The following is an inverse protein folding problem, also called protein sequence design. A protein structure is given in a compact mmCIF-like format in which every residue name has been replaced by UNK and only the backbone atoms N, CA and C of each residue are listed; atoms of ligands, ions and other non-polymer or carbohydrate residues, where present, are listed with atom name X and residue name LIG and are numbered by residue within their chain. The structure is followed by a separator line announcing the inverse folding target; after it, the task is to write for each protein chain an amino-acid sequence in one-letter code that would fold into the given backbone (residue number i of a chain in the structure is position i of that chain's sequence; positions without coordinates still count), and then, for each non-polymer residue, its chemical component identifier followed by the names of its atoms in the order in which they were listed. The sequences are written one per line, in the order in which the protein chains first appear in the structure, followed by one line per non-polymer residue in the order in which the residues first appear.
data_IF_124613427565
#
_entry.id   IF_124613427565
#
_cell.length_a   1.000
_cell.length_b   1.000
_cell.length_c   1.000
_cell.angle_alpha   90.00
_cell.angle_beta   90.00
_cell.angle_gamma   90.00
#
_symmetry.space_group_name_H-M   'P 1'
#
loop_
_entity.id
_entity.type
_entity.pdbx_description
1 polymer ?
#
# COMPACT_ATOMS: atom_id res chain seq x y z
N UNK A 1 43.65 -3.32 41.40
CA UNK A 1 43.19 -3.87 40.13
C UNK A 1 43.25 -2.90 39.07
N UNK A 2 43.97 -3.67 38.16
CA UNK A 2 44.74 -3.11 36.72
C UNK A 2 43.72 -4.19 35.75
N UNK A 3 42.86 -3.10 35.55
CA UNK A 3 41.77 -3.32 34.04
C UNK A 3 42.51 -4.27 32.92
N UNK A 4 42.42 -4.88 32.70
CA UNK A 4 42.77 -5.63 31.56
C UNK A 4 42.61 -5.27 30.18
N UNK A 5 42.93 -4.05 30.31
CA UNK A 5 43.07 -3.38 28.25
C UNK A 5 42.51 -4.57 27.05
N UNK A 6 43.12 -5.29 27.29
CA UNK A 6 43.13 -6.72 26.68
C UNK A 6 42.16 -7.16 26.26
N UNK A 7 41.00 -7.53 27.59
CA UNK A 7 39.95 -8.58 27.44
C UNK A 7 39.53 -7.73 26.55
N UNK A 8 39.20 -6.11 26.82
CA UNK A 8 38.35 -5.25 26.57
C UNK A 8 38.21 -5.27 25.07
N UNK A 9 39.93 -5.06 24.58
CA UNK A 9 39.95 -5.15 23.05
C UNK A 9 39.98 -6.24 22.37
N UNK A 10 39.82 -7.06 23.05
CA UNK A 10 39.43 -9.09 22.53
C UNK A 10 37.82 -8.78 22.36
N UNK A 11 37.05 -8.29 23.32
CA UNK A 11 35.62 -8.09 23.24
C UNK A 11 35.25 -7.01 22.04
N UNK A 12 35.86 -6.04 22.18
CA UNK A 12 35.73 -5.28 20.97
C UNK A 12 35.86 -5.88 19.36
N UNK A 13 37.01 -6.91 19.50
CA UNK A 13 36.86 -7.29 17.99
C UNK A 13 36.20 -8.18 18.03
N UNK A 14 35.25 -9.51 18.74
CA UNK A 14 35.14 -10.18 18.44
C UNK A 14 33.16 -9.36 18.30
N UNK A 15 33.33 -7.94 18.41
CA UNK A 15 31.69 -7.30 18.24
C UNK A 15 31.86 -6.65 16.75
N UNK A 16 32.82 -6.67 16.33
CA UNK A 16 32.73 -6.69 14.86
C UNK A 16 32.16 -7.41 13.30
N UNK A 17 31.90 -8.66 14.20
CA UNK A 17 30.60 -9.06 13.12
C UNK A 17 29.49 -8.73 12.22
N UNK A 18 29.84 -7.76 11.86
CA UNK A 18 28.35 -7.20 11.31
C UNK A 18 28.07 -7.59 10.55
N UNK A 19 27.03 -8.84 10.62
CA UNK A 19 26.79 -9.59 9.71
C UNK A 19 25.58 -8.89 8.73
N UNK A 20 26.34 -8.04 7.53
CA UNK A 20 25.60 -7.57 6.15
C UNK A 20 24.76 -8.97 5.80
N UNK A 21 23.37 -8.70 5.96
CA UNK A 21 22.35 -9.43 5.42
C UNK A 21 22.39 -8.39 3.99
N UNK A 22 22.59 -9.42 3.02
CA UNK A 22 22.13 -9.03 1.77
C UNK A 22 20.69 -9.23 1.87
N UNK A 23 19.77 -8.34 1.70
CA UNK A 23 18.18 -8.83 1.15
C UNK A 23 18.64 -9.69 0.25
N UNK A 24 17.77 -11.05 0.29
CA UNK A 24 17.01 -11.55 -0.59
C UNK A 24 15.69 -11.45 -1.38
N UNK A 25 16.34 -10.98 -2.85
CA UNK A 25 15.04 -10.77 -3.27
C UNK A 25 14.93 -12.49 -4.38
N UNK A 26 13.34 -12.74 -4.66
CA UNK A 26 13.20 -14.01 -5.54
C UNK A 26 12.97 -13.85 -6.59
N UNK A 27 12.15 -12.40 -7.12
CA UNK A 27 12.22 -12.29 -8.42
C UNK A 27 12.80 -10.89 -9.40
N UNK A 28 13.14 -11.38 -10.34
CA UNK A 28 13.60 -10.00 -10.64
C UNK A 28 13.09 -9.97 -12.22
N UNK A 29 12.66 -9.01 -13.12
CA UNK A 29 12.01 -8.63 -14.04
C UNK A 29 12.64 -6.88 -14.75
N UNK A 30 13.52 -7.80 -15.84
CA UNK A 30 13.91 -6.73 -16.80
C UNK A 30 13.61 -5.79 -17.44
N UNK A 31 14.11 -4.31 -17.26
CA UNK A 31 13.59 -3.07 -17.91
C UNK A 31 13.73 -2.97 -19.61
N UNK A 32 13.14 -2.72 -20.11
CA UNK A 32 13.11 -2.64 -21.62
C UNK A 32 14.62 -1.72 -21.53
N UNK A 33 15.01 -1.22 -23.17
CA UNK A 33 16.26 -0.80 -23.08
C UNK A 33 15.85 0.73 -22.82
N UNK A 34 16.46 1.48 -22.68
CA UNK A 34 16.56 2.80 -21.95
C UNK A 34 16.78 3.67 -23.22
N UNK A 35 15.92 4.62 -23.54
CA UNK A 35 15.98 5.47 -25.19
C UNK A 35 16.96 6.53 -24.93
N UNK A 36 16.64 7.06 -23.63
CA UNK A 36 18.06 8.55 -23.77
C UNK A 36 17.61 8.55 -21.94
N UNK A 37 18.38 9.20 -21.63
CA UNK A 37 19.23 9.82 -20.06
C UNK A 37 17.87 10.62 -19.95
N UNK A 38 17.43 10.01 -18.79
CA UNK A 38 15.71 10.79 -17.94
C UNK A 38 15.48 10.26 -17.17
N UNK A 39 14.34 10.89 -16.58
CA UNK A 39 13.41 10.22 -15.81
C UNK A 39 11.87 9.39 -16.47
N UNK A 40 11.52 8.05 -16.10
CA UNK A 40 10.69 7.24 -16.72
C UNK A 40 9.98 6.90 -15.41
N UNK A 41 8.46 6.71 -16.01
CA UNK A 41 7.35 6.07 -15.27
C UNK A 41 7.75 5.12 -15.42
N UNK A 42 7.47 3.88 -14.37
CA UNK A 42 7.04 2.31 -14.12
C UNK A 42 5.96 1.97 -13.88
N UNK A 43 4.79 1.77 -14.94
CA UNK A 43 3.58 1.22 -13.94
C UNK A 43 3.70 -0.10 -13.59
N UNK A 44 3.20 -0.47 -12.12
CA UNK A 44 3.49 -1.72 -11.78
C UNK A 44 2.26 -2.30 -12.24
N UNK A 45 2.22 -3.44 -12.46
CA UNK A 45 1.15 -4.28 -12.60
C UNK A 45 0.80 -5.00 -11.68
N UNK A 46 -0.43 -6.37 -12.05
CA UNK A 46 -0.95 -6.90 -10.95
C UNK A 46 0.59 -7.68 -10.49
N UNK A 47 1.13 -8.71 -11.50
CA UNK A 47 2.56 -9.56 -10.88
C UNK A 47 3.01 -8.85 -10.52
N UNK A 48 3.49 -7.40 -10.66
CA UNK A 48 4.48 -7.23 -9.42
C UNK A 48 4.45 -6.87 -8.29
N UNK A 49 2.90 -6.24 -8.09
CA UNK A 49 1.75 -6.14 -6.89
C UNK A 49 1.50 -7.10 -6.06
N UNK A 50 1.15 -8.06 -6.41
CA UNK A 50 1.33 -9.76 -5.94
C UNK A 50 2.45 -9.81 -5.48
N UNK A 51 3.26 -9.73 -6.13
CA UNK A 51 4.84 -10.26 -5.14
C UNK A 51 5.64 -9.06 -4.34
N UNK A 52 4.99 -8.18 -4.24
CA UNK A 52 5.59 -7.27 -3.07
C UNK A 52 4.78 -6.77 -1.94
N UNK A 53 5.16 -6.39 -0.82
CA UNK A 53 4.42 -5.92 0.09
C UNK A 53 3.93 -4.24 -0.01
N UNK A 54 2.31 -3.71 0.35
CA UNK A 54 1.34 -2.85 0.19
C UNK A 54 2.42 -1.70 -0.16
N UNK A 55 3.11 -1.67 0.62
CA UNK A 55 4.08 -0.38 0.84
C UNK A 55 5.36 -0.31 0.07
N UNK A 56 5.94 -1.53 -0.78
CA UNK A 56 6.81 -1.74 -1.99
C UNK A 56 7.92 -1.50 -1.38
N UNK A 57 8.30 -1.85 0.40
CA UNK A 57 9.69 -1.98 0.81
C UNK A 57 10.48 -3.07 0.16
N UNK A 58 9.86 -3.91 -0.29
CA UNK A 58 10.79 -5.00 -1.09
C UNK A 58 10.87 -5.07 -2.59
N UNK A 59 10.74 -3.70 -3.08
CA UNK A 59 10.73 -3.23 -4.03
C UNK A 59 12.31 -3.01 -4.82
N UNK A 60 13.26 -3.36 -5.60
CA UNK A 60 14.16 -2.00 -5.60
C UNK A 60 14.18 -1.92 -6.81
N UNK A 61 15.18 -1.19 -7.51
CA UNK A 61 15.90 -1.13 -8.94
C UNK A 61 17.27 -1.35 -9.20
N UNK A 62 17.88 -2.27 -9.99
CA UNK A 62 19.17 -2.49 -9.52
C UNK A 62 19.33 -2.21 -11.51
N UNK A 63 21.11 -1.77 -11.53
CA UNK A 63 21.73 -1.84 -12.41
C UNK A 63 22.52 -3.31 -12.51
N UNK A 64 23.07 -3.24 -13.54
CA UNK A 64 24.02 -4.19 -14.06
C UNK A 64 25.33 -4.70 -13.22
N UNK A 65 25.66 -3.69 -12.26
CA UNK A 65 26.40 -3.70 -11.11
C UNK A 65 25.49 -3.63 -9.85
N UNK A 66 24.64 -4.44 -10.13
CA UNK A 66 23.79 -4.99 -8.81
C UNK A 66 23.61 -3.38 -7.67
N UNK A 67 24.14 -2.22 -8.20
CA UNK A 67 23.90 -0.97 -7.27
C UNK A 67 22.28 -0.61 -7.47
N UNK A 68 21.80 -0.52 -6.26
CA UNK A 68 19.80 0.33 -6.28
C UNK A 68 20.22 1.28 -6.44
N UNK A 69 19.12 1.86 -7.77
CA UNK A 69 19.00 2.87 -8.32
C UNK A 69 17.77 3.27 -7.61
N UNK A 70 17.46 5.24 -6.83
CA UNK A 70 16.26 5.79 -6.53
C UNK A 70 15.20 5.55 -7.20
N UNK A 71 14.04 5.53 -6.62
CA UNK A 71 12.79 5.53 -7.08
C UNK A 71 12.05 6.21 -6.05
N UNK A 72 10.90 7.21 -6.35
CA UNK A 72 9.86 7.56 -5.55
C UNK A 72 8.68 7.05 -6.72
N UNK A 73 7.69 6.85 -5.24
CA UNK A 73 6.46 6.57 -5.92
C UNK A 73 5.75 8.07 -6.32
N UNK A 74 5.28 7.86 -7.56
CA UNK A 74 3.97 8.95 -8.25
C UNK A 74 2.77 9.28 -6.94
N UNK A 75 3.14 10.40 -6.39
CA UNK A 75 1.84 10.78 -5.81
C UNK A 75 0.73 11.29 -6.51
N UNK A 76 -0.59 10.98 -6.17
CA UNK A 76 -1.46 11.26 -6.93
C UNK A 76 -1.12 12.93 -6.56
N UNK A 77 -1.66 13.22 -7.78
CA UNK A 77 -1.20 15.03 -8.24
C UNK A 77 -1.42 16.00 -6.47
N UNK A 78 -0.35 16.25 -6.01
CA UNK A 78 -0.42 17.34 -4.69
C UNK A 78 -1.28 18.04 -5.56
N UNK A 79 -2.55 18.49 -5.04
CA UNK A 79 -3.32 19.79 -4.95
C UNK A 79 -2.57 20.80 -4.44
N UNK A 80 -1.97 21.55 -5.47
CA UNK A 80 -0.69 22.89 -4.65
C UNK A 80 -2.03 23.26 -3.54
N UNK A 81 -1.49 24.08 -2.69
CA UNK A 81 -2.36 24.06 -1.62
C UNK A 81 -2.65 25.90 -1.84
N UNK A 82 -2.10 26.49 -2.84
CA UNK A 82 -3.14 27.21 -3.31
C UNK A 82 -4.70 26.82 -4.41
N UNK A 83 -4.79 25.68 -4.52
CA UNK A 83 -5.28 25.26 -5.11
C UNK A 83 -6.63 24.89 -4.23
N UNK A 84 -6.41 25.09 -2.77
CA UNK A 84 -7.88 24.48 -2.09
C UNK A 84 -8.03 25.82 -1.36
N UNK A 85 -9.98 26.11 -1.60
CA UNK A 85 -10.51 27.32 -1.16
C UNK A 85 -10.85 26.22 -0.13
N UNK A 86 -10.56 26.90 1.15
CA UNK A 86 -11.17 26.13 2.56
C UNK A 86 -12.61 26.98 2.69
N UNK A 87 -13.60 25.67 3.51
CA UNK A 87 -14.77 26.51 3.49
C UNK A 87 -15.10 26.48 4.97
N UNK A 88 -15.56 27.56 5.09
CA UNK A 88 -15.66 27.70 6.85
C UNK A 88 -16.92 26.10 7.64
N UNK A 89 -16.13 25.68 8.46
CA UNK A 89 -16.60 24.99 9.59
C UNK A 89 -17.24 25.48 10.50
N UNK A 90 -18.66 25.05 10.55
CA UNK A 90 -19.69 25.86 11.48
C UNK A 90 -19.99 24.76 12.82
N UNK A 91 -19.73 23.24 12.46
CA UNK A 91 -19.82 22.38 13.38
C UNK A 91 -18.87 21.32 13.30
N UNK A 92 -18.57 20.54 13.60
CA UNK A 92 -17.70 19.71 13.70
C UNK A 92 -17.95 18.49 15.04
N UNK A 93 -18.99 17.69 15.36
CA UNK A 93 -19.10 17.21 16.48
C UNK A 93 -19.75 15.83 16.10
N UNK A 94 -20.05 15.59 17.67
CA UNK A 94 -20.51 13.84 17.24
C UNK A 94 -21.87 14.00 18.29
N UNK A 95 -22.88 13.59 17.58
CA UNK A 95 -24.49 13.95 18.19
C UNK A 95 -24.86 12.89 19.33
N UNK A 96 -26.09 12.82 19.68
CA UNK A 96 -26.47 12.06 20.55
C UNK A 96 -26.37 10.63 20.08
N UNK A 97 -26.70 10.19 18.85
CA UNK A 97 -26.59 9.48 18.45
C UNK A 97 -25.28 8.27 18.03
N UNK A 98 -24.18 9.22 17.97
CA UNK A 98 -23.04 8.62 17.84
C UNK A 98 -22.29 8.97 16.64
N UNK A 99 -23.33 10.11 15.79
CA UNK A 99 -22.49 10.21 14.10
C UNK A 99 -22.05 11.77 13.98
N UNK A 100 -21.04 11.39 13.32
CA UNK A 100 -20.18 12.60 12.95
C UNK A 100 -21.12 13.98 12.47
N UNK A 101 -21.61 15.26 12.58
CA UNK A 101 -21.97 15.71 11.94
C UNK A 101 -21.18 17.13 11.91
N UNK A 102 -20.86 17.30 10.58
CA UNK A 102 -19.77 18.15 9.59
C UNK A 102 -21.29 19.03 8.97
N UNK A 103 -20.91 20.55 9.93
CA UNK A 103 -21.82 21.82 9.12
C UNK A 103 -20.63 22.49 8.13
N UNK A 104 -20.96 23.26 7.37
CA UNK A 104 -20.13 24.03 6.51
C UNK A 104 -21.04 24.99 6.09
N UNK A 105 -20.74 26.16 5.71
CA UNK A 105 -20.69 27.20 5.28
C UNK A 105 -20.09 27.59 3.30
N UNK A 106 -21.08 27.04 2.74
CA UNK A 106 -20.83 27.92 1.91
C UNK A 106 -20.53 29.25 0.79
N UNK A 107 -19.58 29.96 1.44
CA UNK A 107 -19.38 31.52 1.37
C UNK A 107 -18.56 31.85 0.29
N UNK A 108 -19.27 31.25 -1.14
CA UNK A 108 -18.72 31.32 -2.71
C UNK A 108 -19.65 31.89 -2.94
N UNK A 109 -20.44 32.32 -2.59
CA UNK A 109 -22.11 32.69 -3.65
C UNK A 109 -22.46 31.85 -4.79
N UNK A 110 -22.11 31.08 -4.79
CA UNK A 110 -22.25 29.98 -6.14
C UNK A 110 -22.79 28.71 -5.98
N UNK A 111 -23.74 28.15 -6.51
CA UNK A 111 -24.10 26.83 -6.56
C UNK A 111 -22.83 25.74 -6.32
N UNK A 112 -22.42 24.91 -6.15
CA UNK A 112 -21.59 23.91 -5.49
C UNK A 112 -21.73 22.17 -5.52
N UNK A 113 -21.23 21.62 -6.12
CA UNK A 113 -21.45 19.98 -6.85
C UNK A 113 -20.42 19.21 -5.83
N UNK A 114 -19.44 19.47 -5.34
CA UNK A 114 -18.64 18.98 -4.10
C UNK A 114 -18.11 19.69 -3.69
N UNK A 115 -17.45 18.55 -2.32
CA UNK A 115 -16.60 19.42 -0.90
C UNK A 115 -15.53 18.54 -1.09
N UNK A 116 -14.04 19.19 -1.13
CA UNK A 116 -13.23 17.96 -0.65
C UNK A 116 -13.03 18.13 0.92
N UNK A 117 -12.70 16.94 1.36
CA UNK A 117 -12.05 16.79 3.29
C UNK A 117 -10.95 16.71 3.04
N UNK A 118 -10.17 17.17 3.55
CA UNK A 118 -8.72 16.27 4.13
C UNK A 118 -8.94 15.70 5.80
N UNK A 119 -9.06 14.42 5.71
CA UNK A 119 -9.45 13.67 6.81
C UNK A 119 -7.74 12.51 6.78
N UNK A 120 -7.57 12.57 8.17
CA UNK A 120 -6.40 11.69 8.99
C UNK A 120 -6.25 10.35 8.59
N UNK A 121 -5.50 9.70 8.37
CA UNK A 121 -5.46 8.71 7.47
C UNK A 121 -5.82 7.55 8.54
N UNK A 122 -6.62 6.38 7.98
CA UNK A 122 -7.87 5.72 8.55
C UNK A 122 -8.02 4.41 7.21
N UNK A 123 -8.04 2.96 8.20
CA UNK A 123 -8.87 1.73 7.43
C UNK A 123 -10.07 2.21 7.56
N UNK A 124 -10.66 3.25 8.30
CA UNK A 124 -11.97 2.83 8.46
C UNK A 124 -13.26 3.39 7.32
N UNK A 125 -14.07 2.67 6.59
CA UNK A 125 -15.18 2.88 5.95
C UNK A 125 -16.13 3.72 7.03
N UNK A 126 -17.04 4.69 5.71
CA UNK A 126 -18.08 5.09 6.76
C UNK A 126 -18.91 5.64 5.75
N UNK A 127 -20.12 5.42 6.01
CA UNK A 127 -21.42 5.87 5.43
C UNK A 127 -21.87 7.60 5.58
N UNK A 128 -21.60 8.45 4.53
CA UNK A 128 -22.24 9.97 4.55
C UNK A 128 -23.25 10.10 3.93
N UNK A 129 -23.98 10.75 4.88
CA UNK A 129 -25.52 11.96 4.06
C UNK A 129 -24.72 13.07 3.83
N UNK A 130 -25.38 14.12 2.76
CA UNK A 130 -25.46 14.97 2.28
C UNK A 130 -26.85 16.21 2.50
N UNK A 131 -27.05 16.97 3.20
CA UNK A 131 -28.22 17.56 3.43
C UNK A 131 -27.85 19.37 3.13
N UNK A 132 -28.90 19.99 2.50
CA UNK A 132 -28.48 21.76 2.44
C UNK A 132 -29.27 22.36 3.28
N UNK A 133 -29.53 23.11 3.72
CA UNK A 133 -30.29 24.57 4.63
C UNK A 133 -29.78 26.16 4.08
N UNK A 134 -30.62 27.10 4.28
CA UNK A 134 -30.17 28.46 4.17
C UNK A 134 -30.78 29.04 5.48
N UNK A 135 -30.96 28.54 6.20
CA UNK A 135 -30.97 28.62 7.68
C UNK A 135 -30.91 28.31 9.08
N UNK A 136 -30.17 27.02 8.69
CA UNK A 136 -29.99 26.15 9.56
C UNK A 136 -30.33 25.60 10.70
N UNK A 137 -31.77 25.79 10.40
CA UNK A 137 -33.16 25.67 11.61
C UNK A 137 -33.75 24.15 10.30
N UNK A 138 -33.92 24.26 8.85
CA UNK A 138 -34.74 23.09 8.31
C UNK A 138 -33.35 22.74 7.48
N UNK A 139 -33.23 21.52 7.46
CA UNK A 139 -32.61 20.62 6.22
C UNK A 139 -33.20 19.95 5.43
N UNK A 140 -32.69 19.90 4.14
CA UNK A 140 -33.47 18.93 3.16
C UNK A 140 -32.16 18.07 2.51
N UNK A 141 -32.62 16.99 2.26
CA UNK A 141 -31.76 15.93 1.58
C UNK A 141 -31.01 16.68 0.35
N UNK A 142 -30.22 16.07 0.26
CA UNK A 142 -29.13 16.12 -1.43
C UNK A 142 -28.98 15.31 -1.53
N UNK A 143 -27.79 14.09 -1.22
CA UNK A 143 -27.65 12.43 -1.86
C UNK A 143 -27.61 11.94 -0.18
N UNK A 144 -27.69 10.61 -0.18
CA UNK A 144 -27.53 9.38 0.67
C UNK A 144 -26.37 8.62 0.66
N UNK A 145 -26.01 8.15 1.48
CA UNK A 145 -25.50 6.82 1.27
C UNK A 145 -24.35 6.54 0.23
N UNK A 146 -23.66 7.57 0.67
CA UNK A 146 -22.19 8.03 0.36
C UNK A 146 -21.13 7.33 0.79
N UNK A 147 -20.49 6.45 0.27
CA UNK A 147 -19.26 5.43 0.63
C UNK A 147 -18.11 6.48 1.08
N UNK A 148 -17.70 7.05 2.34
CA UNK A 148 -16.32 7.86 2.58
C UNK A 148 -15.16 6.13 1.98
N UNK A 149 -14.55 5.81 1.22
CA UNK A 149 -13.60 4.73 1.03
C UNK A 149 -12.32 5.19 2.04
N UNK A 150 -11.73 4.17 2.73
CA UNK A 150 -10.19 3.97 3.30
C UNK A 150 -9.52 4.99 2.45
N UNK A 151 -8.48 5.79 2.55
CA UNK A 151 -7.10 5.99 2.08
C UNK A 151 -6.17 5.94 2.91
N UNK A 152 -5.08 5.41 2.55
CA UNK A 152 -3.84 5.73 3.24
C UNK A 152 -2.74 6.42 2.55
N UNK A 153 -2.05 7.33 2.72
CA UNK A 153 -1.38 8.75 2.75
C UNK A 153 -0.27 8.06 3.13
N UNK A 154 0.73 7.11 2.55
CA UNK A 154 2.16 6.41 2.99
C UNK A 154 3.32 7.57 3.01
N UNK A 155 2.79 9.46 2.24
CA UNK A 155 3.93 10.01 2.05
C UNK A 155 3.48 11.48 2.95
N UNK A 156 2.01 11.14 3.43
CA UNK A 156 1.52 12.57 4.23
C UNK A 156 -0.05 11.59 5.49
N UNK A 157 0.19 12.15 6.84
CA UNK A 157 -1.02 11.74 7.77
C UNK A 157 -2.30 11.90 7.40
N UNK A 158 -2.61 12.74 6.11
CA UNK A 158 -3.79 12.99 5.98
C UNK A 158 -3.77 12.32 4.33
N UNK A 159 -5.32 12.27 4.03
CA UNK A 159 -5.44 11.90 2.71
C UNK A 159 -6.82 12.43 2.29
N UNK A 160 -6.90 13.38 0.93
CA UNK A 160 -8.06 13.61 0.77
C UNK A 160 -9.08 12.89 0.02
N UNK A 161 -10.68 13.51 0.51
CA UNK A 161 -11.55 12.76 -0.25
C UNK A 161 -12.58 13.85 -0.92
N UNK A 162 -13.16 13.63 -1.82
CA UNK A 162 -14.00 14.57 -2.87
C UNK A 162 -15.00 14.16 -2.71
N UNK A 163 -16.22 14.65 -2.18
CA UNK A 163 -17.88 14.20 -1.79
C UNK A 163 -18.39 14.97 -2.98
N UNK A 164 -18.63 14.39 -4.09
CA UNK A 164 -19.48 14.65 -5.21
C UNK A 164 -21.44 15.04 -5.15
N UNK A 165 -22.06 15.83 -5.00
CA UNK A 165 -23.27 15.84 -4.69
C UNK A 165 -24.03 16.41 -6.01
N UNK A 166 -25.33 16.24 -6.42
CA UNK A 166 -26.02 16.93 -6.93
C UNK A 166 -25.98 18.76 -6.90
N UNK A 167 -25.77 19.71 -7.87
CA UNK A 167 -25.54 21.08 -7.89
C UNK A 167 -26.53 21.40 -6.84
N UNK A 168 -25.85 22.52 -5.71
CA UNK A 168 -26.24 23.02 -4.63
C UNK A 168 -26.25 24.10 -4.67
N UNK A 169 -27.19 25.14 -4.53
CA UNK A 169 -27.28 26.75 -4.51
C UNK A 169 -27.64 27.18 -2.27
N UNK A 170 -27.80 26.05 -1.58
CA UNK A 170 -27.85 26.13 -0.32
C UNK A 170 -26.28 26.56 0.59
N UNK A 171 -27.12 27.82 1.18
CA UNK A 171 -26.05 28.52 2.11
C UNK A 171 -25.13 27.53 3.08
N UNK A 172 -25.86 27.01 3.72
CA UNK A 172 -25.36 25.72 4.78
C UNK A 172 -24.99 24.32 3.76
N UNK A 173 -24.70 22.95 4.22
CA UNK A 173 -24.48 22.04 3.80
C UNK A 173 -24.35 21.05 5.49
N UNK A 174 -24.51 20.11 5.17
CA UNK A 174 -24.49 18.85 6.66
C UNK A 174 -24.53 17.64 5.78
N UNK A 175 -22.93 17.36 6.54
CA UNK A 175 -22.48 16.09 6.80
C UNK A 175 -22.75 15.09 7.61
N UNK A 176 -23.66 14.12 7.46
CA UNK A 176 -23.69 13.05 8.62
C UNK A 176 -23.10 12.05 8.27
N UNK A 177 -22.14 11.71 8.98
CA UNK A 177 -21.16 10.35 8.99
C UNK A 177 -21.55 9.33 10.15
N UNK A 178 -22.02 8.40 9.48
CA UNK A 178 -22.30 7.06 10.55
C UNK A 178 -21.01 6.20 11.18
N UNK A 179 -20.62 6.61 12.12
CA UNK A 179 -19.28 6.29 12.81
C UNK A 179 -19.96 4.65 13.31
N UNK A 180 -21.03 4.03 13.39
CA UNK A 180 -21.56 3.34 13.90
C UNK A 180 -20.61 2.44 15.57
N UNK A 181 -21.16 3.28 16.07
CA UNK A 181 -20.63 2.62 17.44
C UNK A 181 -18.86 3.08 17.38
N UNK A 182 -18.18 3.51 16.96
CA UNK A 182 -16.87 3.44 16.63
C UNK A 182 -16.61 4.68 16.73
N UNK A 183 -15.31 5.10 16.85
CA UNK A 183 -14.50 6.24 16.79
C UNK A 183 -14.81 7.26 15.16
N UNK A 184 -14.74 8.70 16.05
CA UNK A 184 -15.24 8.96 15.00
C UNK A 184 -13.76 9.15 14.07
N UNK A 185 -13.84 10.01 12.73
CA UNK A 185 -13.06 10.03 11.51
C UNK A 185 -12.48 11.58 12.07
N UNK A 186 -10.44 11.86 11.77
CA UNK A 186 -10.56 12.98 12.12
C UNK A 186 -10.60 13.88 10.65
N UNK A 187 -11.63 14.74 10.33
CA UNK A 187 -11.75 15.42 9.51
C UNK A 187 -10.77 16.81 9.78
N UNK A 188 -10.07 17.32 9.30
CA UNK A 188 -8.92 18.47 9.50
C UNK A 188 -9.46 19.60 8.92
N UNK A 189 -10.10 19.48 7.90
CA UNK A 189 -10.61 20.92 6.83
C UNK A 189 -11.43 20.46 5.87
N UNK A 190 -12.12 21.15 4.97
CA UNK A 190 -13.47 20.71 4.10
C UNK A 190 -13.29 22.63 3.30
N UNK A 191 -13.11 22.46 1.89
CA UNK A 191 -13.10 23.14 1.27
C UNK A 191 -14.02 22.41 -0.74
N UNK A 192 -13.28 23.56 -1.16
CA UNK A 192 -13.07 23.23 -2.76
C UNK A 192 -11.86 23.33 -3.34
N UNK A 193 -11.83 22.85 -4.20
CA UNK A 193 -10.43 22.86 -4.90
C UNK A 193 -10.82 23.38 -6.49
N UNK A 194 -10.15 24.24 -6.73
CA UNK A 194 -10.15 25.49 -7.63
C UNK A 194 -9.50 24.55 -8.87
N UNK A 195 -10.00 24.08 -9.96
CA UNK A 195 -9.24 23.48 -10.87
C UNK A 195 -10.26 23.03 -11.85
N UNK A 196 -10.62 23.68 -13.12
CA UNK A 196 -11.27 23.27 -14.38
C UNK A 196 -10.56 22.25 -14.73
N UNK A 197 -9.14 21.75 -14.24
CA UNK A 197 -8.27 21.04 -15.02
C UNK A 197 -8.25 19.53 -14.02
N UNK A 198 -8.81 19.67 -12.82
CA UNK A 198 -7.91 18.82 -11.65
C UNK A 198 -10.07 18.51 -11.09
N UNK A 199 -10.67 17.84 -12.59
CA UNK A 199 -11.68 16.80 -12.09
C UNK A 199 -10.46 15.60 -11.70
N UNK A 200 -10.60 15.61 -10.79
CA UNK A 200 -10.09 13.92 -9.98
C UNK A 200 -10.88 13.19 -11.02
N UNK A 201 -10.38 12.60 -11.79
CA UNK A 201 -10.74 11.18 -12.60
C UNK A 201 -10.60 9.97 -11.22
N UNK A 202 -11.92 9.86 -11.13
CA UNK A 202 -12.12 8.69 -10.01
C UNK A 202 -10.64 7.17 -10.63
N UNK A 203 -10.50 7.04 -9.48
CA UNK A 203 -9.37 5.96 -9.51
C UNK A 203 -9.98 5.48 -10.84
N UNK A 204 -9.07 4.50 -12.09
CA UNK A 204 -9.25 4.32 -12.65
C UNK A 204 -8.97 2.41 -12.17
N UNK A 205 -9.52 1.58 -11.99
CA UNK A 205 -9.17 0.26 -11.94
C UNK A 205 -8.47 -0.14 -13.16
N UNK A 206 -7.61 -1.06 -13.41
CA UNK A 206 -7.19 -2.35 -14.31
C UNK A 206 -8.33 -3.76 -13.85
N UNK A 207 -8.77 -3.85 -15.21
CA UNK A 207 -9.95 -5.17 -14.97
C UNK A 207 -8.94 -6.18 -15.12
N UNK A 208 -8.88 -7.20 -14.45
CA UNK A 208 -8.35 -8.77 -14.64
C UNK A 208 -8.86 -9.16 -15.96
N UNK A 209 -8.44 -9.98 -16.77
CA UNK A 209 -9.15 -11.27 -17.35
C UNK A 209 -10.00 -11.24 -16.39
N UNK A 210 -11.18 -12.08 -17.13
CA UNK A 210 -12.50 -12.43 -16.40
C UNK A 210 -12.41 -13.72 -16.28
N UNK A 211 -12.88 -13.69 -14.67
CA UNK A 211 -12.60 -15.01 -13.65
C UNK A 211 -13.26 -16.20 -14.32
N UNK A 212 -12.83 -17.34 -14.29
CA UNK A 212 -14.48 -18.47 -13.89
C UNK A 212 -15.40 -18.28 -13.10
N UNK A 213 -16.46 -18.46 -13.27
CA UNK A 213 -17.67 -18.14 -11.76
C UNK A 213 -18.08 -19.28 -11.57
N UNK A 214 -18.46 -20.58 -10.55
CA UNK A 214 -19.72 -21.05 -10.28
C UNK A 214 -20.40 -20.73 -9.30
N UNK A 215 -21.73 -20.93 -9.24
CA UNK A 215 -22.69 -20.68 -7.99
C UNK A 215 -23.11 -21.54 -7.73
N UNK A 216 -22.96 -21.80 -6.30
CA UNK A 216 -23.81 -23.14 -5.77
C UNK A 216 -25.08 -22.62 -4.92
N UNK A 217 -26.22 -22.67 -4.83
CA UNK A 217 -27.21 -22.31 -4.18
C UNK A 217 -27.47 -23.75 -2.79
N UNK A 218 -27.79 -23.34 -1.52
CA UNK A 218 -28.09 -24.27 -0.93
C UNK A 218 -28.64 -24.10 -0.02
N UNK A 219 -29.19 -24.91 1.04
CA UNK A 219 -30.63 -25.04 1.56
C UNK A 219 -30.65 -24.53 3.07
N UNK A 220 -29.58 -24.22 2.97
CA UNK A 220 -28.98 -23.31 4.39
C UNK A 220 -29.14 -21.87 4.59
N UNK A 221 -30.03 -21.46 2.76
CA UNK A 221 -30.43 -19.97 3.15
C UNK A 221 -29.29 -19.30 2.55
N UNK A 222 -27.64 -19.63 1.54
CA UNK A 222 -26.96 -18.88 1.52
C UNK A 222 -26.82 -19.43 0.11
N UNK A 223 -26.68 -18.54 -1.02
CA UNK A 223 -25.57 -18.56 -2.19
C UNK A 223 -24.16 -18.87 -2.14
N UNK A 224 -23.47 -19.26 -2.52
CA UNK A 224 -21.84 -19.59 -2.61
C UNK A 224 -21.14 -19.56 -3.89
N UNK A 225 -20.49 -18.44 -4.66
CA UNK A 225 -20.10 -18.18 -6.14
C UNK A 225 -18.87 -18.28 -5.76
N UNK A 226 -17.97 -18.95 -6.35
CA UNK A 226 -16.94 -19.53 -6.56
C UNK A 226 -16.34 -18.39 -7.69
N UNK A 227 -14.93 -17.54 -8.01
CA UNK A 227 -14.64 -17.40 -8.48
C UNK A 227 -13.08 -17.64 -8.29
N UNK A 228 -12.45 -18.37 -10.11
CA UNK A 228 -11.46 -18.62 -10.20
C UNK A 228 -10.93 -17.94 -11.25
N UNK A 229 -9.47 -17.68 -10.63
CA UNK A 229 -8.46 -17.06 -11.81
C UNK A 229 -7.48 -18.04 -12.33
N UNK A 230 -6.65 -17.73 -13.39
CA UNK A 230 -5.77 -18.33 -13.87
C UNK A 230 -4.59 -18.09 -13.00
N UNK A 231 -4.03 -16.70 -12.03
CA UNK A 231 -3.21 -16.91 -11.45
C UNK A 231 -3.62 -16.60 -10.08
N UNK A 232 -2.94 -16.48 -8.81
CA UNK A 232 -3.10 -15.59 -8.36
C UNK A 232 -2.44 -13.91 -8.00
N UNK A 233 -3.80 -13.55 -8.77
CA UNK A 233 -3.77 -11.80 -8.91
C UNK A 233 -3.75 -10.73 -7.68
N UNK A 234 -3.44 -9.60 -7.62
CA UNK A 234 -3.44 -8.69 -6.95
C UNK A 234 -4.62 -7.58 -7.03
N UNK A 235 -5.61 -7.68 -5.95
CA UNK A 235 -6.90 -7.57 -6.47
C UNK A 235 -7.29 -6.02 -4.93
N UNK A 236 -8.12 -5.38 -5.70
CA UNK A 236 -8.29 -4.25 -4.68
C UNK A 236 -9.64 -3.76 -4.79
N UNK A 237 -10.66 -4.61 -6.10
CA UNK A 237 -11.64 -3.72 -6.42
C UNK A 237 -12.68 -5.68 -6.96
N UNK A 238 -13.82 -5.10 -6.56
CA UNK A 238 -14.82 -6.43 -6.59
C UNK A 238 -15.98 -6.06 -7.16
N UNK A 239 -16.25 -6.17 -9.03
CA UNK A 239 -17.66 -6.10 -9.38
C UNK A 239 -18.62 -7.05 -9.86
N UNK A 240 -19.98 -6.96 -9.20
CA UNK A 240 -20.89 -8.02 -9.09
C UNK A 240 -21.93 -7.50 -10.24
N UNK A 241 -22.45 -8.33 -11.25
CA UNK A 241 -22.99 -8.15 -12.15
C UNK A 241 -24.45 -9.16 -12.04
N UNK A 242 -25.71 -8.79 -11.37
CA UNK A 242 -26.74 -9.84 -11.63
C UNK A 242 -27.84 -9.31 -12.25
N UNK A 243 -28.56 -11.04 -12.70
CA UNK A 243 -29.27 -10.72 -13.32
C UNK A 243 -30.69 -11.13 -13.44
N UNK A 244 -30.99 -11.26 -12.22
CA UNK A 244 -32.26 -11.67 -11.57
C UNK A 244 -32.03 -11.87 -9.69
N UNK A 245 -33.50 -11.84 -9.36
CA UNK A 245 -34.47 -10.48 -9.28
C UNK A 245 -34.09 -8.81 -10.00
N UNK A 246 -35.45 -8.44 -10.37
CA UNK A 246 -34.34 -7.03 -10.77
C UNK A 246 -34.12 -5.92 -9.14
N UNK A 247 -34.98 -6.73 -8.03
CA UNK A 247 -34.87 -6.07 -6.86
C UNK A 247 -34.58 -6.64 -5.59
N UNK A 248 -33.81 -6.03 -5.12
CA UNK A 248 -32.75 -7.21 -4.16
C UNK A 248 -31.87 -6.58 -3.30
N UNK A 249 -31.80 -6.65 -2.14
CA UNK A 249 -31.08 -6.27 -1.04
C UNK A 249 -30.18 -7.42 -0.20
N UNK A 250 -29.00 -7.91 -0.33
CA UNK A 250 -28.09 -8.68 0.07
C UNK A 250 -27.01 -8.58 1.25
N UNK A 251 -26.83 -8.76 2.33
CA UNK A 251 -25.55 -9.10 3.01
C UNK A 251 -24.71 -10.03 2.35
N UNK A 252 -23.65 -9.55 1.83
CA UNK A 252 -22.49 -10.58 1.22
C UNK A 252 -21.11 -10.24 1.90
N UNK A 253 -20.18 -11.75 1.98
CA UNK A 253 -19.30 -11.74 2.43
C UNK A 253 -18.13 -12.44 1.60
N UNK A 254 -17.25 -11.60 1.12
CA UNK A 254 -16.21 -12.16 0.52
C UNK A 254 -15.01 -12.76 1.27
N UNK A 255 -14.84 -13.68 0.70
CA UNK A 255 -13.24 -14.79 1.06
C UNK A 255 -12.14 -15.02 0.00
N UNK A 256 -11.50 -14.86 0.61
CA UNK A 256 -10.36 -15.52 -0.24
C UNK A 256 -9.98 -17.19 0.45
N UNK A 257 -9.18 -17.87 -0.36
CA UNK A 257 -8.67 -19.03 -0.04
C UNK A 257 -7.42 -19.10 0.42
N UNK A 258 -7.13 -19.17 1.22
CA UNK A 258 -5.31 -19.60 1.84
C UNK A 258 -5.03 -21.12 1.63
N UNK A 259 -4.19 -20.90 0.87
CA UNK A 259 -4.01 -22.20 -0.16
C UNK A 259 -2.63 -23.14 1.08
N UNK A 260 -2.17 -22.43 1.86
CA UNK A 260 -1.28 -23.30 3.23
C UNK A 260 -2.31 -23.84 4.07
N UNK A 261 -2.80 -22.99 4.50
CA UNK A 261 -3.79 -23.34 5.78
C UNK A 261 -5.33 -24.02 5.22
N UNK A 262 -5.15 -24.33 4.01
CA UNK A 262 -6.27 -24.61 3.28
C UNK A 262 -8.01 -24.66 3.89
N UNK A 263 -7.78 -23.38 3.97
CA UNK A 263 -8.96 -22.31 4.86
C UNK A 263 -9.50 -21.32 4.04
N UNK A 264 -10.68 -20.38 4.36
CA UNK A 264 -11.51 -19.48 3.96
C UNK A 264 -10.97 -18.35 4.86
N UNK A 265 -10.72 -17.27 4.31
CA UNK A 265 -9.96 -16.00 4.83
C UNK A 265 -11.22 -15.06 4.67
N UNK A 266 -11.80 -14.28 5.37
CA UNK A 266 -12.59 -13.03 5.27
C UNK A 266 -11.90 -12.12 4.89
N UNK A 267 -12.41 -11.15 3.54
CA UNK A 267 -11.56 -10.57 3.41
C UNK A 267 -12.52 -9.18 3.16
N UNK A 268 -13.89 -8.80 2.84
CA UNK A 268 -14.81 -7.61 3.44
C UNK A 268 -15.98 -8.33 3.22
N UNK A 269 -16.67 -7.88 4.15
CA UNK A 269 -18.19 -7.73 3.94
C UNK A 269 -18.88 -6.76 3.93
N UNK A 270 -19.85 -6.55 3.02
CA UNK A 270 -21.15 -5.62 2.43
C UNK A 270 -22.09 -5.60 2.08
N UNK A 271 -23.21 -5.05 1.67
CA UNK A 271 -24.34 -4.69 0.88
C UNK A 271 -24.61 -5.14 -0.55
N UNK A 272 -25.60 -5.72 -1.18
CA UNK A 272 -25.30 -5.97 -2.82
C UNK A 272 -27.25 -5.34 -2.74
N UNK A 273 -27.30 -4.43 -3.39
CA UNK A 273 -28.58 -3.39 -3.74
C UNK A 273 -28.62 -3.56 -4.99
N UNK A 274 -29.86 -3.72 -5.67
CA UNK A 274 -30.53 -3.20 -6.67
C UNK A 274 -29.91 -1.25 -7.09
N UNK A 275 -29.96 -0.63 -5.62
CA UNK A 275 -30.03 0.47 -6.01
C UNK A 275 -28.51 1.29 -5.59
N UNK A 276 -27.63 0.45 -5.48
CA UNK A 276 -26.70 0.82 -5.31
C UNK A 276 -25.31 0.43 -6.14
N UNK A 277 -23.89 0.31 -5.70
CA UNK A 277 -22.72 0.28 -6.64
C UNK A 277 -22.90 -1.07 -7.25
N UNK A 278 -22.27 -1.21 -8.05
CA UNK A 278 -22.26 -2.70 -8.69
C UNK A 278 -20.69 -2.65 -8.63
N UNK A 279 -19.84 -2.11 -8.01
CA UNK A 279 -18.37 -2.31 -7.64
C UNK A 279 -17.66 -1.84 -6.47
N UNK A 280 -17.43 -2.58 -5.74
CA UNK A 280 -16.78 -2.70 -4.24
C UNK A 280 -15.19 -2.63 -3.89
N UNK A 281 -14.66 -1.48 -3.76
CA UNK A 281 -12.69 -1.46 -3.26
C UNK A 281 -13.08 -2.47 -1.87
N UNK A 282 -12.20 -3.26 -2.22
CA UNK A 282 -11.49 -4.55 -0.86
C UNK A 282 -10.31 -4.54 -0.65
N UNK A 283 -9.90 -4.67 0.93
CA UNK A 283 -8.27 -5.07 1.08
C UNK A 283 -7.31 -5.21 0.05
N UNK A 284 -6.41 -4.61 0.44
CA UNK A 284 -5.16 -5.31 -0.81
C UNK A 284 -5.23 -6.69 -0.55
N UNK A 285 -5.40 -7.80 -1.57
CA UNK A 285 -5.80 -9.33 -1.43
C UNK A 285 -4.89 -9.72 -2.39
N UNK A 286 -3.70 -10.68 -2.26
CA UNK A 286 -3.50 -11.58 -3.49
C UNK A 286 -4.27 -12.79 -3.45
N UNK A 287 -4.61 -13.53 -4.08
CA UNK A 287 -5.12 -14.43 -3.90
C UNK A 287 -5.99 -15.32 -5.56
N UNK A 288 -5.67 -16.33 -5.83
CA UNK A 288 -5.92 -17.12 -7.18
C UNK A 288 -7.86 -17.70 -7.18
N UNK A 289 -8.45 -17.73 -5.71
CA UNK A 289 -9.33 -18.28 -5.79
C UNK A 289 -10.23 -17.71 -4.30
N UNK A 290 -11.13 -17.11 -4.64
CA UNK A 290 -12.08 -16.43 -4.16
C UNK A 290 -13.76 -16.89 -3.97
N UNK A 291 -14.21 -17.01 -2.52
CA UNK A 291 -15.51 -17.14 -2.78
C UNK A 291 -16.59 -15.72 -1.51
N UNK A 292 -17.60 -15.36 -2.82
CA UNK A 292 -18.53 -14.94 -2.34
C UNK A 292 -19.76 -15.77 -1.34
N UNK A 293 -19.77 -15.27 0.32
CA UNK A 293 -21.53 -15.67 0.27
C UNK A 293 -22.47 -14.68 0.56
N UNK A 294 -23.36 -14.97 -0.05
CA UNK A 294 -24.54 -14.26 -0.34
C UNK A 294 -25.69 -14.81 0.72
N UNK A 295 -26.36 -14.31 1.30
CA UNK A 295 -27.22 -14.48 2.38
C UNK A 295 -28.47 -14.26 1.83
N UNK A 296 -29.07 -15.06 1.67
CA UNK A 296 -30.27 -15.08 0.65
C UNK A 296 -31.83 -14.66 1.81
N UNK A 297 -31.84 -15.39 2.85
CA UNK A 297 -32.81 -15.52 4.03
C UNK A 297 -33.81 -16.26 3.29
N UNK A 298 -35.29 -15.82 3.47
CA UNK A 298 -36.40 -16.94 2.90
C UNK A 298 -36.68 -16.20 1.01
N UNK A 299 -35.10 -15.20 0.72
CA UNK A 299 -35.52 -15.08 -0.66
C UNK A 299 -35.22 -16.37 -1.78
N UNK A 300 -35.46 -16.21 -2.98
CA UNK A 300 -34.63 -16.62 -4.14
C UNK A 300 -33.74 -16.53 -4.52
N UNK A 301 -32.80 -17.53 -4.51
CA UNK A 301 -31.01 -17.09 -5.17
C UNK A 301 -31.20 -15.96 -6.23
N UNK A 302 -30.29 -14.68 -5.87
CA UNK A 302 -29.42 -14.14 -6.93
C UNK A 302 -29.09 -14.78 -8.23
N UNK A 303 -29.36 -14.33 -9.50
CA UNK A 303 -28.54 -14.64 -10.70
C UNK A 303 -27.61 -14.11 -10.86
N UNK A 304 -26.21 -14.44 -10.54
CA UNK A 304 -25.23 -13.58 -11.17
C UNK A 304 -24.62 -13.77 -12.51
N UNK A 305 -24.77 -12.65 -13.08
CA UNK A 305 -24.15 -13.13 -14.60
C UNK A 305 -22.74 -12.61 -14.93
N UNK A 306 -22.22 -12.36 -13.59
CA UNK A 306 -20.77 -11.71 -13.90
C UNK A 306 -19.68 -11.44 -13.08
N UNK A 307 -18.62 -11.26 -12.81
CA UNK A 307 -17.73 -11.03 -12.05
C UNK A 307 -16.71 -10.27 -12.36
N UNK A 308 -16.53 -9.08 -11.85
CA UNK A 308 -14.81 -8.63 -12.80
C UNK A 308 -13.85 -8.37 -11.31
N UNK A 309 -12.84 -8.56 -11.23
CA UNK A 309 -11.85 -8.11 -10.40
C UNK A 309 -10.86 -7.21 -11.22
N UNK A 310 -10.48 -6.33 -10.18
CA UNK A 310 -9.29 -5.41 -10.77
C UNK A 310 -8.74 -4.79 -9.71
N UNK A 311 -7.67 -3.76 -9.88
CA UNK A 311 -6.59 -2.96 -9.05
C UNK A 311 -6.22 -1.84 -9.61
N UNK A 312 -5.60 -1.17 -8.77
CA UNK A 312 -5.39 -0.02 -9.13
C UNK A 312 -3.78 0.39 -9.16
N UNK A 313 -3.10 0.49 -10.37
CA UNK A 313 -1.88 0.30 -10.76
C UNK A 313 -1.01 1.20 -10.10
N UNK A 314 -0.50 1.36 -9.14
CA UNK A 314 0.73 2.13 -9.32
C UNK A 314 2.00 2.38 -9.75
N UNK A 315 2.17 3.44 -9.95
CA UNK A 315 3.55 3.74 -10.34
C UNK A 315 4.88 4.24 -9.44
N UNK A 316 5.86 4.17 -9.90
CA UNK A 316 6.96 4.18 -9.08
C UNK A 316 7.51 5.72 -10.59
N UNK A 317 8.71 6.65 -10.39
CA UNK A 317 9.56 7.37 -10.95
C UNK A 317 10.75 6.73 -10.75
N UNK A 318 11.83 6.58 -11.55
CA UNK A 318 13.38 6.81 -11.41
C UNK A 318 14.12 7.52 -12.18
N UNK A 319 15.42 7.80 -12.53
CA UNK A 319 16.00 8.56 -13.23
C UNK A 319 16.69 7.21 -14.03
N UNK A 320 16.81 6.92 -15.46
CA UNK A 320 17.88 5.75 -15.71
C UNK A 320 18.71 6.94 -16.76
N UNK A 321 19.86 5.92 -17.40
CA UNK A 321 20.70 6.60 -18.32
C UNK A 321 20.60 5.47 -19.25
N UNK A 322 20.79 5.73 -20.94
CA UNK A 322 20.83 5.10 -21.81
C UNK A 322 21.77 4.15 -21.63
N UNK A 323 21.91 3.21 -22.80
CA UNK A 323 22.81 2.21 -22.94
C UNK A 323 23.04 1.01 -21.76
N UNK A 324 22.98 1.38 -20.46
CA UNK A 324 22.33 0.69 -18.80
C UNK A 324 21.36 -0.12 -19.12
N UNK A 325 21.25 -1.39 -18.94
CA UNK A 325 20.06 -2.28 -18.22
C UNK A 325 19.95 -2.34 -17.05
N UNK A 326 18.69 -2.50 -16.78
CA UNK A 326 18.52 -2.05 -14.97
C UNK A 326 17.22 -3.58 -15.46
N UNK A 327 16.53 -3.89 -13.84
CA UNK A 327 15.56 -4.77 -13.51
C UNK A 327 14.97 -3.61 -12.02
N UNK A 328 13.72 -4.91 -12.36
CA UNK A 328 13.26 -4.75 -11.09
C UNK A 328 13.32 -6.30 -10.23
N UNK A 329 13.82 -5.93 -8.85
CA UNK A 329 13.79 -6.74 -7.81
C UNK A 329 12.70 -6.85 -6.97
N UNK A 330 12.17 -7.99 -6.49
CA UNK A 330 10.87 -8.26 -5.50
C UNK A 330 11.22 -9.12 -4.70
N UNK A 331 9.92 -9.36 -3.84
CA UNK A 331 10.09 -10.26 -3.00
C UNK A 331 11.23 -10.57 -1.89
N UNK A 332 11.68 -9.10 -1.28
CA UNK A 332 12.59 -9.58 -0.20
C UNK A 332 12.23 -9.30 1.18
N UNK A 333 11.61 -10.76 1.62
CA UNK A 333 11.30 -10.87 2.91
C UNK A 333 11.78 -10.40 4.01
N UNK A 334 12.99 -9.89 4.28
CA UNK A 334 13.49 -8.86 4.87
C UNK A 334 14.09 -7.59 5.18
N UNK A 335 13.27 -7.03 3.66
CA UNK A 335 13.79 -5.71 3.23
C UNK A 335 12.56 -4.46 4.24
N UNK A 336 13.72 -3.95 4.34
CA UNK A 336 12.87 -2.77 4.48
C UNK A 336 12.90 -0.96 3.64
N UNK A 337 11.89 -0.42 4.16
CA UNK A 337 11.34 0.57 3.42
C UNK A 337 12.62 1.81 2.71
N UNK A 338 13.22 1.88 1.47
CA UNK A 338 13.98 2.37 1.21
C UNK A 338 14.10 3.98 1.27
N UNK A 339 15.17 4.43 1.65
CA UNK A 339 14.90 6.04 1.86
C UNK A 339 15.62 6.87 0.81
N UNK A 340 15.37 7.52 0.37
CA UNK A 340 16.08 8.04 -0.88
C UNK A 340 16.02 9.67 -0.70
N UNK A 341 17.17 10.63 -1.15
CA UNK A 341 16.92 11.74 -1.30
C UNK A 341 16.17 11.88 -2.34
N UNK A 342 16.00 11.57 -3.59
CA UNK A 342 15.07 11.73 -4.78
C UNK A 342 13.59 12.26 -3.74
N UNK A 343 13.30 11.60 -3.08
CA UNK A 343 11.60 11.55 -2.49
C UNK A 343 12.01 13.60 -2.23
N UNK A 344 12.85 14.35 -1.70
CA UNK A 344 12.71 15.62 -1.78
C UNK A 344 13.03 16.31 -2.72
N UNK A 345 13.05 15.64 -4.18
CA UNK A 345 13.20 16.44 -5.39
C UNK A 345 11.87 16.31 -6.55
N UNK A 346 10.59 15.57 -5.69
CA UNK A 346 9.78 15.76 -6.57
C UNK A 346 9.38 16.75 -7.78
N UNK A 347 9.14 18.06 -7.44
CA UNK A 347 8.88 19.33 -7.65
C UNK A 347 10.45 19.19 -8.75
N UNK A 348 11.52 18.69 -9.04
CA UNK A 348 12.46 18.47 -10.14
C UNK A 348 12.00 17.74 -10.95
N UNK A 349 10.68 16.48 -10.97
CA UNK A 349 10.82 15.38 -12.11
C UNK A 349 9.99 15.96 -13.06
N UNK A 350 9.86 15.86 -14.33
CA UNK A 350 8.90 15.96 -15.33
C UNK A 350 7.85 15.30 -15.19
N UNK A 351 6.40 16.19 -14.92
CA UNK A 351 4.71 15.62 -14.99
C UNK A 351 5.23 13.99 -16.12
N UNK A 352 5.94 14.57 -17.81
CA UNK A 352 5.33 14.16 -18.85
C UNK A 352 6.36 13.25 -19.26
N UNK A 353 7.03 12.63 -17.63
CA UNK A 353 7.80 11.24 -17.99
C UNK A 353 7.78 10.44 -18.84
N UNK A 354 8.29 9.91 -19.45
CA UNK A 354 7.96 8.91 -20.16
C UNK A 354 7.40 7.56 -19.64
N UNK A 355 6.63 6.52 -20.24
CA UNK A 355 6.76 5.27 -19.45
C UNK A 355 7.67 4.33 -19.96
N UNK A 356 8.03 3.61 -19.22
CA UNK A 356 9.37 2.26 -19.57
C UNK A 356 8.62 0.94 -18.79
N UNK A 357 8.06 -0.04 -19.77
CA UNK A 357 7.94 -1.56 -19.76
C UNK A 357 9.43 -2.33 -18.77
N UNK A 358 8.79 -3.54 -18.37
CA UNK A 358 9.73 -4.07 -18.04
C UNK A 358 9.14 -5.61 -18.70
N UNK A 359 10.37 -6.99 -19.17
CA UNK A 359 9.76 -7.90 -19.44
C UNK A 359 9.09 -8.84 -18.30
N UNK A 360 8.70 -10.10 -18.17
CA UNK A 360 7.71 -10.81 -17.75
C UNK A 360 9.12 -11.31 -16.32
N UNK A 361 7.92 -11.98 -15.45
CA UNK A 361 8.79 -11.78 -14.14
C UNK A 361 9.94 -13.62 -14.24
N UNK A 362 11.13 -13.26 -13.99
CA UNK A 362 12.06 -14.24 -13.59
C UNK A 362 12.11 -14.85 -12.26
N UNK A 363 12.32 -15.99 -12.19
CA UNK A 363 12.84 -16.40 -10.09
C UNK A 363 14.27 -16.14 -10.07
N UNK A 364 14.64 -15.49 -9.45
CA UNK A 364 15.95 -15.68 -9.21
C UNK A 364 16.93 -16.30 -7.72
N UNK A 365 15.50 -16.69 -6.77
CA UNK A 365 15.76 -17.91 -5.70
C UNK A 365 16.61 -19.05 -6.03
N UNK A 366 17.93 -18.90 -5.32
CA UNK A 366 18.25 -20.16 -5.98
C UNK A 366 19.70 -19.86 -7.21
N UNK A 367 19.67 -18.89 -7.59
CA UNK A 367 20.72 -18.10 -8.39
C UNK A 367 21.88 -17.33 -7.61
N UNK A 368 22.28 -17.98 -6.55
CA UNK A 368 23.43 -17.46 -5.92
C UNK A 368 24.53 -17.68 -6.63
N UNK A 369 25.47 -16.97 -7.53
CA UNK A 369 27.15 -17.05 -7.99
C UNK A 369 27.32 -15.77 -7.80
N UNK A 370 27.93 -15.61 -7.00
CA UNK A 370 29.26 -15.23 -7.42
C UNK A 370 30.17 -15.41 -5.52
N UNK A 371 31.06 -16.03 -6.24
CA UNK A 371 31.65 -16.05 -5.26
C UNK A 371 32.27 -15.68 -4.28
N UNK A 372 31.79 -16.05 -2.96
CA UNK A 372 32.75 -14.92 -1.64
C UNK A 372 33.77 -15.60 -1.82
N UNK A 373 34.10 -14.88 -2.55
CA UNK A 373 36.21 -15.01 -2.60
C UNK A 373 36.82 -15.19 -1.16
N UNK A 374 37.10 -16.45 -1.11
CA UNK A 374 37.47 -17.36 -0.55
C UNK A 374 37.96 -16.99 1.00
N UNK A 375 36.89 -16.52 2.02
CA UNK A 375 37.45 -16.01 3.37
C UNK A 375 38.36 -16.92 3.69
N UNK A 376 38.72 -17.54 3.38
CA UNK A 376 39.35 -18.83 4.07
C UNK A 376 40.97 -17.60 4.17
N UNK A 377 41.56 -17.35 3.26
CA UNK A 377 43.11 -16.17 3.30
C UNK A 377 42.71 -15.61 5.00
N UNK A 378 41.62 -15.03 4.93
CA UNK A 378 41.48 -13.97 6.01
C UNK A 378 41.35 -14.69 7.41
N UNK A 379 40.61 -15.83 7.80
CA UNK A 379 40.25 -16.80 8.50
C UNK A 379 42.23 -16.93 8.73
N UNK A 380 42.91 -17.54 7.94
CA UNK A 380 44.09 -18.20 8.04
C UNK A 380 45.08 -17.10 8.93
N UNK A 381 44.86 -15.74 8.29
CA UNK A 381 45.76 -14.84 8.72
C UNK A 381 45.55 -14.35 9.96
N UNK A 382 44.07 -14.45 10.58
CA UNK A 382 43.54 -14.09 12.19
C UNK A 382 44.01 -15.41 12.55
N UNK A 383 43.70 -17.10 12.13
CA UNK A 383 44.88 -17.97 12.72
C UNK A 383 45.88 -17.49 13.17
N UNK A 384 46.81 -17.45 12.44
CA UNK A 384 48.39 -16.86 12.60
C UNK A 384 48.58 -16.04 13.46
N UNK A 385 47.82 -15.00 13.28
CA UNK A 385 48.02 -13.71 13.95
C UNK A 385 47.59 -14.16 15.42
N UNK A 386 46.30 -15.14 15.43
CA UNK A 386 45.99 -15.64 16.91
C UNK A 386 47.05 -16.56 17.66
N UNK A 387 47.87 -17.24 17.19
CA UNK A 387 48.91 -18.32 17.59
C UNK A 387 50.00 -17.37 18.17
N UNK A 388 50.50 -16.31 17.33
CA UNK A 388 51.56 -15.26 17.14
C UNK A 388 51.31 -14.43 18.35
N UNK A 389 50.13 -14.07 19.00
CA UNK A 389 49.89 -13.03 19.81
C UNK A 389 49.89 -14.35 21.13
N UNK A 390 49.12 -15.43 21.50
CA UNK A 390 49.76 -16.31 22.39
C UNK A 390 51.00 -16.50 22.47
N UNK A 391 51.90 -16.94 21.57
CA UNK A 391 52.72 -17.39 21.49
C UNK A 391 53.98 -16.55 22.00
N UNK A 392 53.65 -15.50 22.08
CA UNK A 392 54.20 -13.51 22.50
C UNK A 392 53.86 -13.66 24.11
N UNK A 393 52.35 -14.30 24.22
CA UNK A 393 52.57 -13.95 25.79
C UNK A 393 52.92 -15.12 26.85
N UNK A 394 53.31 -16.07 26.11
CA UNK A 394 53.24 -17.28 26.68
C UNK A 394 55.27 -16.88 27.02
N UNK A 395 55.70 -16.72 26.21
CA UNK A 395 57.01 -16.31 26.03
C UNK A 395 57.38 -15.45 27.67
N UNK A 396 56.90 -14.26 27.44
CA UNK A 396 56.88 -12.75 28.17
C UNK A 396 56.60 -13.36 28.83
N UNK A 397 55.54 -14.40 29.74
CA UNK A 397 54.91 -14.77 30.85
C UNK A 397 56.16 -15.71 31.40
N UNK A 398 56.76 -16.73 30.70
CA UNK A 398 57.93 -17.76 31.03
C UNK A 398 59.35 -16.82 31.11
N UNK A 399 59.51 -15.66 30.43
CA UNK A 399 60.47 -14.86 30.73
C UNK A 399 60.42 -14.50 32.24
N UNK A 400 59.12 -13.53 32.29
CA UNK A 400 58.94 -12.71 33.60
C UNK A 400 58.97 -13.40 34.66
N UNK A 401 58.70 -15.51 34.83
CA UNK A 401 59.23 -16.16 35.61
C UNK A 401 59.95 -16.07 36.00
N UNK A 402 60.95 -16.62 35.04
CA UNK A 402 62.58 -16.37 35.30
C UNK A 402 63.43 -15.60 35.70
N UNK A 403 63.37 -13.93 35.50
CA UNK A 403 63.39 -12.86 36.27
C UNK A 403 63.12 -12.73 37.69
N UNK A 404 61.89 -13.50 38.33
CA UNK A 404 61.34 -13.37 39.23
C UNK A 404 62.56 -14.71 40.46
N UNK A 405 63.01 -15.38 40.02
CA UNK A 405 63.91 -16.32 40.11
C UNK A 405 65.35 -16.49 40.41
N UNK A 406 65.95 -15.01 40.05
CA UNK A 406 66.79 -14.42 40.47
C UNK A 406 67.11 -13.50 41.03
N UNK A 407 66.02 -13.12 42.44
CA UNK A 407 66.30 -12.34 43.73
C UNK A 407 65.16 -12.88 44.96
N UNK A 408 66.13 -14.23 45.29
CA UNK A 408 66.47 -15.31 46.40
C UNK A 408 66.77 -15.47 47.25
#
# INVERSE_FOLDING_TARGET
MKRNKAVIALCLLMALIITASAQTFRYEMALKPVPADGFYKIVLNSDVLAAVSPDLRDLRITDNKSRFIPYIREAKQIIDANEFTPLSIMANITDTAGNTVLDIENTTGNGIANVSFFIKNTYAERQLSVSGSNDRGKWFIIREDILLTPAVGYDRDEFMQSIAFPLSTYRYLRFVIRNNKSDALNIVSAGLINNSSAREMPPTYITHTAPTTTQKDSSNGNSYIYIDQNNANFIEQLSIDIAAPPLYERPVTLYRLDEFAQAYLQVRSFTLSSKGDRSFIIPATTAQSLMLVIENGDNLPLSVSGVSLGYLPKTIITYLEKGKDYSLLLNAADATPPNYDLEQFRDSIPQDAPLLTYEPIEIIEGKTETEQKDSKAIIWIAIIAGIGLLGFFTFKLAKDMNEQKGVG
#
